data_IF_533316352524
#
_entry.id   IF_533316352524
#
_cell.length_a   1.000
_cell.length_b   1.000
_cell.length_c   1.000
_cell.angle_alpha   90.00
_cell.angle_beta   90.00
_cell.angle_gamma   90.00
#
_symmetry.space_group_name_H-M   'P 1'
#
loop_
_entity.id
_entity.type
_entity.pdbx_description
1 polymer ?
#
# COMPACT_ATOMS: atom_id res chain seq x y z
N UNK A 1 -52.83 15.17 -42.24
CA UNK A 1 -51.30 14.41 -42.60
C UNK A 1 -50.29 14.36 -41.71
N UNK A 2 -50.62 13.25 -40.84
CA UNK A 2 -49.26 13.34 -39.56
C UNK A 2 -47.96 12.01 -40.14
N UNK A 3 -46.64 12.52 -40.14
CA UNK A 3 -45.82 11.77 -39.91
C UNK A 3 -44.64 12.53 -39.93
N UNK A 4 -44.25 12.75 -38.30
CA UNK A 4 -43.53 11.69 -37.55
C UNK A 4 -42.02 12.17 -37.44
N UNK A 5 -41.56 13.42 -36.28
CA UNK A 5 -40.03 13.72 -36.11
C UNK A 5 -39.15 12.19 -35.61
N UNK A 6 -38.32 12.09 -36.17
CA UNK A 6 -37.24 11.02 -35.55
C UNK A 6 -36.69 11.19 -34.18
N UNK A 7 -37.21 10.96 -33.31
CA UNK A 7 -36.67 10.63 -32.03
C UNK A 7 -35.58 9.78 -32.02
N UNK A 8 -34.19 10.56 -32.64
CA UNK A 8 -32.81 9.58 -32.25
C UNK A 8 -32.56 9.05 -30.40
N UNK A 9 -33.35 8.51 -29.91
CA UNK A 9 -33.16 8.11 -28.74
C UNK A 9 -31.56 7.12 -28.82
N UNK A 10 -30.36 8.03 -28.89
CA UNK A 10 -29.43 7.26 -28.61
C UNK A 10 -28.87 7.09 -27.61
N UNK A 11 -28.98 5.70 -27.13
CA UNK A 11 -28.58 5.27 -25.97
C UNK A 11 -26.89 5.38 -25.88
N UNK A 12 -26.23 6.02 -25.54
CA UNK A 12 -24.97 5.96 -25.25
C UNK A 12 -24.86 5.05 -24.07
N UNK A 13 -24.52 3.78 -24.50
CA UNK A 13 -24.65 2.54 -23.11
C UNK A 13 -22.97 2.48 -22.93
N UNK A 14 -23.03 3.81 -22.14
CA UNK A 14 -21.37 3.60 -21.58
C UNK A 14 -21.53 2.67 -20.88
N UNK A 15 -20.72 1.67 -21.76
CA UNK A 15 -20.94 0.18 -21.50
C UNK A 15 -19.66 0.37 -19.85
N UNK A 16 -20.28 0.33 -18.67
CA UNK A 16 -19.58 0.43 -17.33
C UNK A 16 -18.03 -0.79 -17.81
N UNK A 17 -17.35 0.10 -17.54
CA UNK A 17 -15.73 -0.45 -18.00
C UNK A 17 -15.43 -1.20 -16.30
N UNK A 18 -16.59 -2.33 -15.87
CA UNK A 18 -16.25 -2.75 -14.76
C UNK A 18 -14.85 -2.82 -14.39
N UNK A 19 -13.73 -1.67 -14.33
CA UNK A 19 -12.49 -2.17 -14.29
C UNK A 19 -12.12 -3.49 -13.32
N UNK A 20 -11.28 -4.71 -13.56
CA UNK A 20 -11.22 -5.89 -12.73
C UNK A 20 -10.28 -5.32 -11.52
N UNK A 21 -11.30 -5.10 -10.83
CA UNK A 21 -11.12 -4.32 -8.98
C UNK A 21 -10.46 -5.33 -8.21
N UNK A 22 -9.85 -6.34 -9.42
CA UNK A 22 -9.05 -7.69 -8.32
C UNK A 22 -7.75 -7.31 -8.87
N UNK A 23 -6.88 -8.01 -7.24
CA UNK A 23 -5.85 -7.75 -7.23
C UNK A 23 -5.53 -9.13 -7.57
N UNK A 24 -3.86 -9.10 -8.58
CA UNK A 24 -3.29 -10.30 -9.24
C UNK A 24 -1.86 -10.06 -8.58
N UNK A 25 -1.14 -11.22 -8.44
CA UNK A 25 0.12 -11.37 -7.51
C UNK A 25 1.59 -10.65 -8.87
N UNK A 26 1.81 -10.08 -8.24
CA UNK A 26 2.79 -9.34 -8.63
C UNK A 26 4.49 -9.21 -8.17
N UNK A 27 5.51 -9.50 -8.96
CA UNK A 27 6.92 -9.17 -8.60
C UNK A 27 7.29 -8.11 -7.55
N UNK A 28 7.74 -7.84 -6.57
CA UNK A 28 7.68 -7.57 -5.39
C UNK A 28 9.16 -6.61 -5.76
N UNK A 29 9.99 -6.77 -6.75
CA UNK A 29 11.28 -5.92 -7.11
C UNK A 29 10.83 -5.53 -8.53
N UNK A 30 9.61 -5.13 -9.04
CA UNK A 30 9.09 -4.47 -10.24
C UNK A 30 8.28 -3.53 -9.93
N UNK A 31 8.45 -2.63 -10.86
CA UNK A 31 7.48 -1.21 -11.33
C UNK A 31 8.17 -0.01 -9.55
N UNK A 32 6.40 -0.14 -9.12
CA UNK A 32 6.32 0.95 -7.87
C UNK A 32 6.20 0.14 -6.65
N UNK A 33 6.53 -1.49 -6.55
CA UNK A 33 6.18 -1.71 -5.41
C UNK A 33 6.78 -1.39 -4.16
N UNK A 34 8.47 -1.63 -4.25
CA UNK A 34 9.55 -1.03 -3.37
C UNK A 34 9.42 0.35 -3.21
N UNK A 35 9.09 1.53 -3.76
CA UNK A 35 8.74 2.44 -3.24
C UNK A 35 7.25 2.84 -2.54
N UNK A 36 6.15 2.20 -2.77
CA UNK A 36 5.32 1.53 -2.13
C UNK A 36 5.53 1.05 -0.76
N UNK A 37 6.55 -0.21 -0.70
CA UNK A 37 7.11 -0.34 0.81
C UNK A 37 7.65 0.46 1.87
N UNK A 38 8.41 1.23 0.89
CA UNK A 38 8.90 2.38 1.76
C UNK A 38 8.09 3.03 2.26
N UNK A 39 6.68 4.29 1.41
CA UNK A 39 5.97 5.00 1.75
C UNK A 39 4.99 4.59 2.91
N UNK A 40 4.79 3.16 2.54
CA UNK A 40 3.85 2.57 3.96
C UNK A 40 4.42 2.47 4.95
N UNK A 41 6.10 2.14 5.32
CA UNK A 41 6.86 1.89 6.25
C UNK A 41 6.89 3.51 6.89
N UNK A 42 7.37 4.52 6.02
CA UNK A 42 7.22 5.66 6.55
C UNK A 42 5.88 6.13 7.51
N UNK A 43 4.85 5.65 6.48
CA UNK A 43 3.29 6.06 6.89
C UNK A 43 3.06 5.52 8.22
N UNK A 44 3.58 4.33 8.25
CA UNK A 44 3.12 3.40 9.67
C UNK A 44 4.09 4.26 10.92
N UNK A 45 5.52 4.17 10.53
CA UNK A 45 6.41 4.78 11.47
C UNK A 45 5.34 6.51 11.67
N UNK A 46 5.15 7.46 11.62
CA UNK A 46 4.74 8.65 11.42
C UNK A 46 3.20 8.57 12.49
N UNK A 47 2.32 7.43 11.87
CA UNK A 47 1.23 7.30 12.60
C UNK A 47 1.12 6.47 14.09
N UNK A 48 2.18 5.94 14.03
CA UNK A 48 2.26 4.75 15.43
C UNK A 48 2.73 5.84 16.48
N UNK A 49 1.97 5.08 18.07
CA UNK A 49 2.66 5.96 19.01
C UNK A 49 4.01 5.64 19.26
N UNK A 50 4.54 4.74 19.51
CA UNK A 50 6.14 4.37 19.43
C UNK A 50 6.97 5.17 19.56
N UNK A 51 7.77 5.56 20.15
CA UNK A 51 8.85 6.33 19.97
C UNK A 51 9.93 5.87 19.38
N UNK A 52 10.12 4.85 19.05
CA UNK A 52 10.87 4.05 18.77
C UNK A 52 10.52 3.95 16.92
N UNK A 53 11.36 3.77 15.93
CA UNK A 53 11.14 3.16 14.34
C UNK A 53 10.76 1.85 14.02
N UNK A 54 10.44 1.30 13.51
CA UNK A 54 10.12 0.02 13.07
C UNK A 54 10.65 0.18 11.67
N UNK A 55 11.33 -0.87 11.15
CA UNK A 55 12.06 -1.20 9.74
C UNK A 55 11.20 -2.08 9.21
N UNK A 56 11.39 -2.36 7.89
CA UNK A 56 11.07 -3.48 7.08
C UNK A 56 11.64 -4.58 7.21
N UNK A 57 11.22 -5.48 7.14
CA UNK A 57 11.93 -6.91 7.43
C UNK A 57 11.47 -8.03 6.20
N UNK A 58 10.46 -7.86 5.90
CA UNK A 58 9.94 -8.63 4.49
C UNK A 58 8.56 -8.36 3.95
N UNK A 59 8.37 -9.09 2.78
CA UNK A 59 7.15 -9.33 2.33
C UNK A 59 6.44 -10.47 1.86
N UNK A 60 5.56 -10.16 2.95
CA UNK A 60 4.51 -11.70 2.75
C UNK A 60 3.40 -12.15 1.55
N UNK A 61 2.91 -10.93 0.90
CA UNK A 61 1.87 -10.57 0.44
C UNK A 61 2.42 -9.52 -0.86
N UNK A 62 2.50 -9.59 -1.79
CA UNK A 62 2.62 -8.89 -3.35
C UNK A 62 2.15 -8.75 -4.39
N UNK A 63 0.88 -7.89 -3.86
CA UNK A 63 -0.47 -7.56 -5.04
C UNK A 63 -0.58 -6.48 -5.45
N UNK A 64 -0.91 -6.50 -6.80
CA UNK A 64 -1.99 -5.42 -7.18
C UNK A 64 -2.89 -5.19 -8.45
N UNK A 65 -3.62 -4.15 -8.36
CA UNK A 65 -4.94 -4.41 -9.11
C UNK A 65 -4.46 -3.76 -10.67
N UNK A 66 -4.83 -4.63 -11.30
CA UNK A 66 -4.71 -4.84 -13.08
C UNK A 66 -4.37 -3.98 -13.67
N UNK A 67 -5.16 -2.63 -13.25
CA UNK A 67 -4.93 -1.49 -13.82
C UNK A 67 -4.75 -0.47 -13.40
N UNK A 68 -4.16 -0.52 -12.40
CA UNK A 68 -4.15 0.98 -11.72
C UNK A 68 -2.52 0.31 -10.61
N UNK A 69 -1.99 1.35 -10.20
CA UNK A 69 -0.59 1.40 -9.33
C UNK A 69 -1.33 1.28 -8.09
N UNK A 70 -2.20 0.64 -7.84
CA UNK A 70 -2.73 0.09 -6.51
C UNK A 70 -2.36 -1.15 -6.12
N UNK A 71 -1.25 -1.19 -4.82
CA UNK A 71 -0.95 -2.36 -4.00
C UNK A 71 -1.49 -2.81 -3.37
N UNK A 72 -1.62 -4.11 -3.18
CA UNK A 72 -2.12 -4.71 -1.52
C UNK A 72 -1.19 -5.91 -0.83
N UNK A 73 0.14 -5.96 -0.05
CA UNK A 73 0.87 -5.76 0.55
C UNK A 73 0.89 -6.12 2.08
N UNK A 74 1.41 -7.22 2.26
CA UNK A 74 1.56 -7.62 3.82
C UNK A 74 3.22 -7.66 4.11
N UNK A 75 3.44 -6.90 5.13
CA UNK A 75 4.97 -6.67 5.37
C UNK A 75 5.08 -6.84 6.59
N UNK A 76 6.09 -7.58 7.03
CA UNK A 76 6.51 -7.51 8.43
C UNK A 76 7.22 -6.65 8.87
N UNK A 77 7.45 -6.16 10.10
CA UNK A 77 8.48 -5.08 10.11
C UNK A 77 8.87 -5.10 11.63
N UNK A 78 9.64 -4.38 12.52
CA UNK A 78 10.19 -4.72 13.63
C UNK A 78 10.90 -3.60 14.23
N UNK A 79 10.56 -3.51 15.52
CA UNK A 79 10.92 -2.46 16.48
C UNK A 79 12.48 -2.43 16.62
N UNK A 80 13.03 -1.17 16.20
CA UNK A 80 14.55 -0.79 16.07
C UNK A 80 15.07 0.26 17.65
N UNK A 81 16.41 -0.10 17.72
CA UNK A 81 16.76 1.37 18.88
C UNK A 81 16.96 2.20 18.59
N UNK A 82 16.71 2.71 17.22
CA UNK A 82 16.41 4.40 16.92
C UNK A 82 15.64 4.85 17.17
N UNK A 83 14.90 6.36 17.13
CA UNK A 83 13.73 7.23 16.99
C UNK A 83 13.25 7.40 15.76
N UNK A 84 12.62 7.99 15.64
CA UNK A 84 11.95 7.90 14.25
C UNK A 84 12.15 8.77 13.44
N UNK A 85 12.98 9.68 13.89
CA UNK A 85 13.32 11.03 13.43
C UNK A 85 15.14 10.83 13.12
N UNK A 86 15.50 9.97 13.68
CA UNK A 86 17.27 9.47 13.31
C UNK A 86 17.45 9.02 11.90
N UNK A 87 18.51 9.51 11.55
CA UNK A 87 18.81 9.41 10.15
C UNK A 87 19.02 7.85 10.01
N UNK A 88 19.27 7.29 9.04
CA UNK A 88 18.69 6.01 8.04
C UNK A 88 18.41 4.80 9.25
N UNK A 89 17.16 4.53 9.66
CA UNK A 89 16.41 3.71 9.81
C UNK A 89 16.99 2.38 9.30
N UNK A 90 16.54 2.07 8.24
CA UNK A 90 16.98 0.99 7.04
C UNK A 90 18.41 0.36 7.53
N UNK A 91 19.51 0.78 8.03
CA UNK A 91 20.71 0.30 8.60
C UNK A 91 20.26 0.17 10.24
N UNK A 92 19.50 0.71 10.77
CA UNK A 92 19.21 0.68 12.50
C UNK A 92 18.78 -0.71 12.70
N UNK A 93 19.32 -0.95 13.84
CA UNK A 93 19.44 -2.51 14.22
C UNK A 93 18.22 -2.41 15.21
N UNK A 94 17.44 -4.07 15.20
CA UNK A 94 16.50 -4.28 15.62
C UNK A 94 16.50 -4.39 17.42
N UNK A 95 15.63 -4.26 18.31
CA UNK A 95 15.56 -4.20 19.46
C UNK A 95 15.81 -5.86 20.09
N UNK A 96 16.61 -6.46 20.87
CA UNK A 96 16.32 -7.46 21.37
C UNK A 96 15.81 -7.62 22.81
N UNK A 97 15.58 -9.11 22.90
CA UNK A 97 15.01 -9.64 24.48
C UNK A 97 13.75 -8.67 24.66
N UNK A 98 13.40 -8.33 26.23
CA UNK A 98 12.12 -8.21 26.54
C UNK A 98 11.29 -6.83 26.12
N UNK A 99 12.17 -6.20 24.87
CA UNK A 99 11.76 -5.33 24.23
C UNK A 99 11.93 -5.16 22.35
N UNK A 100 11.75 -6.41 22.22
CA UNK A 100 11.54 -6.76 21.28
C UNK A 100 10.46 -7.01 20.48
N UNK A 101 9.93 -6.57 19.30
CA UNK A 101 8.82 -6.11 19.09
C UNK A 101 8.31 -6.01 17.45
N UNK A 102 7.64 -7.02 16.83
CA UNK A 102 7.21 -7.57 15.81
C UNK A 102 6.03 -7.47 15.37
N UNK A 103 5.77 -6.72 14.03
CA UNK A 103 3.99 -6.56 13.83
C UNK A 103 4.13 -7.11 12.46
N UNK A 104 2.80 -7.52 11.80
CA UNK A 104 2.30 -8.04 10.60
C UNK A 104 1.36 -7.00 10.20
N UNK A 105 1.63 -6.57 8.97
CA UNK A 105 0.30 -5.18 8.92
C UNK A 105 0.28 -5.64 7.27
N UNK A 106 -1.05 -5.22 6.97
CA UNK A 106 -1.45 -5.53 5.94
C UNK A 106 -1.99 -3.91 5.05
N UNK A 107 -0.94 -3.78 4.04
CA UNK A 107 -1.27 -2.31 3.74
C UNK A 107 -2.36 -2.27 2.35
N UNK A 108 -2.97 -0.86 1.88
CA UNK A 108 -3.34 -0.72 0.46
C UNK A 108 -2.76 0.90 0.03
N UNK A 109 -1.79 0.76 -1.01
CA UNK A 109 -1.03 2.36 -1.57
C UNK A 109 -1.41 2.26 -2.70
N UNK A 110 -2.27 3.47 -2.83
CA UNK A 110 -2.07 3.48 -4.21
C UNK A 110 -1.44 4.79 -4.88
N UNK A 111 -0.80 4.04 -5.89
CA UNK A 111 0.75 5.30 -6.67
C UNK A 111 0.43 6.02 -8.02
N UNK A 112 -0.14 7.62 -7.62
CA UNK A 112 0.01 7.94 -9.36
C UNK A 112 1.20 8.39 -9.44
N UNK A 113 1.73 7.42 -10.34
CA UNK A 113 3.30 7.98 -10.84
C UNK A 113 2.85 9.24 -11.73
N UNK A 114 2.20 9.47 -12.78
CA UNK A 114 2.09 10.89 -13.26
C UNK A 114 2.39 12.56 -12.28
N UNK A 115 1.74 12.05 -10.79
CA UNK A 115 2.48 13.39 -9.85
C UNK A 115 3.22 12.81 -9.00
N UNK A 116 4.28 12.40 -9.28
CA UNK A 116 4.85 11.27 -8.06
C UNK A 116 4.30 11.44 -6.57
N UNK A 117 2.87 11.07 -6.72
CA UNK A 117 2.21 10.69 -5.38
C UNK A 117 2.11 9.35 -5.32
N UNK A 118 1.70 9.30 -3.17
CA UNK A 118 1.41 7.89 -3.24
C UNK A 118 0.21 8.25 -2.09
N UNK A 119 -0.71 7.09 -1.68
CA UNK A 119 -2.02 7.50 -1.11
C UNK A 119 -1.54 5.67 -0.56
N UNK A 120 -2.11 6.35 0.84
CA UNK A 120 -2.28 4.99 1.96
C UNK A 120 -3.76 4.95 2.08
N UNK A 121 -4.47 3.83 1.50
CA UNK A 121 -5.62 3.86 1.43
C UNK A 121 -6.09 2.95 2.69
N UNK A 122 -5.07 1.94 3.19
CA UNK A 122 -5.60 1.10 4.14
C UNK A 122 -4.34 0.68 4.84
N UNK A 123 -4.49 0.74 6.47
CA UNK A 123 -3.20 0.12 7.08
C UNK A 123 -3.73 -0.37 8.58
N UNK A 124 -3.74 -1.75 8.64
CA UNK A 124 -3.85 -2.57 9.14
C UNK A 124 -2.96 -3.80 9.89
N UNK A 125 -3.03 -3.96 11.12
CA UNK A 125 -1.96 -4.03 11.64
C UNK A 125 -2.01 -4.88 12.91
N UNK A 126 -1.31 -6.16 13.03
CA UNK A 126 -1.77 -7.02 14.44
C UNK A 126 0.08 -7.68 14.87
N UNK A 127 0.26 -6.80 16.11
CA UNK A 127 1.31 -7.66 16.97
C UNK A 127 1.32 -9.21 16.88
N UNK A 128 2.84 -8.96 16.56
CA UNK A 128 3.19 -11.09 16.85
C UNK A 128 3.78 -10.92 18.51
N UNK A 129 3.73 -11.70 19.33
CA UNK A 129 4.29 -12.18 20.45
C UNK A 129 4.62 -13.89 20.10
N UNK A 130 5.69 -13.71 19.64
CA UNK A 130 6.54 -15.12 20.21
C UNK A 130 6.47 -15.57 21.40
#
# INVERSE_FOLDING_TARGET
MWWKVPLLVGFIVLGTHVCSCKFVDTDKNLDYFPSAVEYAVFQFNEDQEDEFAYKFLGVHRSQRKSWTWTYLMDLTMGRTVCKKHDEDIDNCPLQEGTEEKMVRCTFIVDVQWWFSQFTLLNSTCGERRW
#
